data_IF_252461766675
#
_entry.id   IF_252461766675
#
_cell.length_a   1.000
_cell.length_b   1.000
_cell.length_c   1.000
_cell.angle_alpha   90.00
_cell.angle_beta   90.00
_cell.angle_gamma   90.00
#
_symmetry.space_group_name_H-M   'P 1'
#
loop_
_entity.id
_entity.type
_entity.pdbx_description
1 polymer ?
#
# COMPACT_ATOMS: atom_id res chain seq x y z
N UNK A 1 -17.39 -4.84 -7.02
CA UNK A 1 -16.82 -5.03 -6.28
C UNK A 1 -15.38 -4.21 -6.05
N UNK A 2 -15.89 -3.13 -4.95
CA UNK A 2 -15.03 -2.13 -4.79
C UNK A 2 -13.87 -2.60 -4.18
N UNK A 3 -12.89 -1.89 -4.60
CA UNK A 3 -11.18 -2.09 -3.87
C UNK A 3 -11.06 -0.88 -3.76
N UNK A 4 -10.14 -0.85 -2.91
CA UNK A 4 -8.71 0.05 -2.07
C UNK A 4 -7.44 -0.75 -2.96
N UNK A 5 -6.81 0.35 -3.51
CA UNK A 5 -5.44 0.26 -4.30
C UNK A 5 -4.58 1.00 -3.34
N UNK A 6 -3.37 0.58 -3.07
CA UNK A 6 -2.11 1.44 -2.32
C UNK A 6 -1.00 1.35 -3.20
N UNK A 7 -0.57 2.59 -4.23
CA UNK A 7 0.89 2.95 -4.45
C UNK A 7 1.52 3.18 -3.27
N UNK A 8 2.91 3.12 -2.80
CA UNK A 8 4.16 3.32 -2.66
C UNK A 8 4.91 4.16 -3.66
N UNK A 9 4.74 5.25 -3.64
CA UNK A 9 5.84 6.33 -4.28
C UNK A 9 7.19 5.94 -4.26
N UNK A 10 8.08 5.53 -5.56
CA UNK A 10 9.29 5.14 -5.49
C UNK A 10 10.47 6.38 -4.57
N UNK A 11 11.38 5.98 -3.65
CA UNK A 11 12.27 7.20 -3.08
C UNK A 11 13.89 5.88 -3.58
N UNK A 12 14.65 6.44 -2.76
CA UNK A 12 15.96 6.75 -2.79
C UNK A 12 15.89 5.28 -1.53
N UNK A 13 14.84 4.46 -1.18
CA UNK A 13 15.33 3.02 0.00
C UNK A 13 13.71 2.59 0.07
N UNK A 14 13.63 2.30 -1.03
CA UNK A 14 12.43 1.47 -1.14
C UNK A 14 12.25 0.00 -0.20
N UNK A 15 13.80 -0.64 -0.21
CA UNK A 15 13.49 -1.83 0.34
C UNK A 15 13.45 -1.97 1.91
N UNK A 16 13.14 -0.80 2.51
CA UNK A 16 12.70 -0.60 3.80
C UNK A 16 10.94 -0.92 3.63
N UNK A 17 10.60 -0.14 2.58
CA UNK A 17 8.52 -0.69 2.87
C UNK A 17 7.99 -2.05 1.78
N UNK A 18 9.33 -2.45 1.12
CA UNK A 18 9.28 -3.91 0.67
C UNK A 18 9.41 -5.13 1.72
N UNK A 19 10.23 -4.57 2.92
CA UNK A 19 10.44 -5.62 4.43
C UNK A 19 9.31 -5.37 5.03
N UNK A 20 8.64 -4.52 4.86
CA UNK A 20 7.25 -4.31 5.87
C UNK A 20 6.11 -4.89 4.75
N UNK A 21 5.96 -4.76 3.62
CA UNK A 21 4.99 -5.28 3.09
C UNK A 21 5.33 -6.78 2.35
N UNK A 22 6.42 -7.59 2.81
CA UNK A 22 6.39 -8.64 2.86
C UNK A 22 5.83 -9.86 3.84
N UNK A 23 6.07 -8.85 5.48
CA UNK A 23 5.42 -9.39 6.04
C UNK A 23 4.11 -9.42 6.30
N UNK A 24 3.37 -8.46 6.03
CA UNK A 24 1.81 -8.30 5.29
C UNK A 24 1.11 -8.93 4.47
N UNK A 25 1.61 -9.56 3.41
CA UNK A 25 1.92 -10.18 1.99
C UNK A 25 2.44 -11.24 1.59
N UNK A 26 1.68 -12.05 0.63
CA UNK A 26 2.24 -12.91 0.41
C UNK A 26 2.92 -13.05 -1.33
N UNK A 27 2.85 -11.45 -1.76
CA UNK A 27 3.48 -11.14 -3.04
C UNK A 27 4.73 -11.58 -2.75
N UNK A 28 5.32 -11.88 -3.78
CA UNK A 28 7.41 -11.98 -3.83
C UNK A 28 7.61 -10.69 -3.77
N UNK A 29 8.68 -10.77 -3.18
CA UNK A 29 9.99 -9.58 -2.89
C UNK A 29 10.12 -8.49 -4.07
N UNK A 30 10.52 -9.55 -5.44
CA UNK A 30 10.61 -8.89 -6.57
C UNK A 30 9.45 -8.39 -7.46
N UNK A 31 8.51 -9.13 -7.02
CA UNK A 31 6.83 -8.17 -7.64
C UNK A 31 6.50 -6.84 -6.47
N UNK A 32 6.80 -6.81 -5.43
CA UNK A 32 6.41 -5.82 -4.36
C UNK A 32 7.81 -4.74 -5.30
N UNK A 33 8.77 -4.84 -5.34
CA UNK A 33 9.62 -4.24 -6.19
C UNK A 33 9.38 -3.67 -7.36
N UNK A 34 8.95 -4.67 -7.82
CA UNK A 34 8.80 -3.83 -9.46
C UNK A 34 7.11 -2.85 -9.51
N UNK A 35 6.41 -3.23 -8.61
CA UNK A 35 5.32 -2.70 -8.28
C UNK A 35 5.78 -1.23 -8.20
N UNK A 36 6.46 -0.83 -7.08
CA UNK A 36 7.42 0.38 -6.40
C UNK A 36 7.78 1.15 -7.82
N UNK A 37 8.62 0.43 -8.65
CA UNK A 37 9.16 1.00 -9.87
C UNK A 37 8.66 1.47 -10.71
N UNK A 38 7.33 0.83 -10.74
CA UNK A 38 6.57 1.21 -12.24
C UNK A 38 5.12 1.69 -11.68
N UNK A 39 5.32 2.14 -10.34
CA UNK A 39 4.22 3.03 -10.25
C UNK A 39 2.41 2.20 -9.89
N UNK A 40 2.84 0.83 -10.06
CA UNK A 40 1.49 0.11 -9.45
C UNK A 40 1.01 -0.36 -8.18
N UNK A 41 -0.08 -0.54 -7.97
CA UNK A 41 -0.60 -0.75 -6.88
C UNK A 41 0.02 -2.26 -5.80
N UNK A 42 0.68 -1.50 -4.41
CA UNK A 42 1.27 -2.78 -3.84
C UNK A 42 0.65 -3.34 -2.93
N UNK A 43 -0.71 -3.03 -2.28
CA UNK A 43 -1.97 -3.68 -1.64
C UNK A 43 -2.69 -3.44 -3.01
N UNK A 44 -3.66 -4.82 -2.82
CA UNK A 44 -5.30 -4.35 -2.95
C UNK A 44 -5.67 -4.75 -2.04
N UNK A 45 -7.03 -4.46 -1.57
CA UNK A 45 -8.05 -4.23 -0.60
C UNK A 45 -8.86 -4.40 -0.81
N UNK A 46 -10.07 -5.50 -0.63
CA UNK A 46 -11.70 -5.57 -1.07
C UNK A 46 -12.62 -4.57 0.13
N UNK A 47 -13.14 -3.32 -0.36
CA UNK A 47 -13.58 -2.40 0.13
C UNK A 47 -14.59 -2.77 1.33
N UNK A 48 -15.51 -3.62 1.36
CA UNK A 48 -16.67 -4.51 1.76
C UNK A 48 -15.74 -5.48 3.04
N UNK A 49 -15.06 -5.89 2.80
CA UNK A 49 -13.72 -6.36 4.01
C UNK A 49 -13.46 -5.61 5.17
N UNK A 50 -14.20 -5.57 6.60
CA UNK A 50 -14.03 -4.75 7.20
C UNK A 50 -12.42 -5.15 8.21
N UNK A 51 -11.86 -6.46 8.15
CA UNK A 51 -10.96 -6.50 8.77
C UNK A 51 -9.80 -6.38 7.92
N UNK A 52 -9.72 -6.62 6.31
CA UNK A 52 -8.97 -6.13 5.76
C UNK A 52 -8.71 -4.64 5.72
N UNK A 53 -9.55 -3.92 5.72
CA UNK A 53 -9.86 -2.30 5.65
C UNK A 53 -9.22 -2.00 7.35
N UNK A 54 -9.07 -2.40 8.14
CA UNK A 54 -8.39 -2.37 9.30
C UNK A 54 -7.06 -2.34 9.30
N UNK A 55 -6.56 -3.61 8.77
CA UNK A 55 -5.07 -3.71 8.50
C UNK A 55 -4.53 -3.24 7.30
N UNK A 56 -5.36 -2.52 6.69
CA UNK A 56 -4.67 -1.34 5.61
C UNK A 56 -4.60 -0.30 6.14
N UNK A 57 -5.39 0.17 6.82
CA UNK A 57 -4.88 1.64 7.80
C UNK A 57 -3.98 1.30 8.76
N UNK A 58 -3.50 0.69 9.71
CA UNK A 58 -2.02 -0.23 10.05
C UNK A 58 -0.99 0.05 8.92
N UNK A 59 -1.24 -0.18 8.02
CA UNK A 59 -0.05 -1.03 6.82
C UNK A 59 0.31 0.68 6.40
N UNK A 60 -0.53 1.27 6.45
CA UNK A 60 -0.73 2.66 5.75
C UNK A 60 0.25 3.65 6.89
N UNK A 61 -0.46 3.51 7.90
CA UNK A 61 0.64 4.78 8.77
C UNK A 61 1.77 3.64 9.30
N UNK A 62 1.85 2.86 9.41
CA UNK A 62 3.58 1.83 9.10
C UNK A 62 4.23 2.41 8.10
N UNK A 63 3.73 2.63 6.73
CA UNK A 63 4.61 2.78 5.58
C UNK A 63 5.20 4.26 5.48
N UNK A 64 3.64 5.35 6.29
CA UNK A 64 4.04 6.54 6.25
C UNK A 64 4.70 7.00 7.76
N UNK A 65 5.03 6.39 8.39
CA UNK A 65 6.06 6.60 9.65
C UNK A 65 7.59 6.26 9.28
N UNK A 66 7.23 5.41 8.40
CA UNK A 66 8.75 4.71 7.73
C UNK A 66 9.16 5.74 6.42
N UNK A 67 8.85 7.09 6.35
CA UNK A 67 9.04 8.19 5.09
C UNK A 67 8.19 7.87 3.50
N UNK A 68 7.47 6.98 3.85
CA UNK A 68 6.93 6.40 2.45
C UNK A 68 6.39 7.51 2.54
N UNK A 69 6.10 8.20 0.66
CA UNK A 69 4.89 9.02 -0.11
C UNK A 69 3.76 7.77 -0.59
N UNK A 70 2.84 7.73 -0.63
CA UNK A 70 1.55 6.66 -0.66
C UNK A 70 0.62 7.72 -1.33
N UNK A 71 0.17 6.61 -2.57
CA UNK A 71 -1.35 7.07 -3.09
C UNK A 71 -2.15 5.76 -2.92
N UNK A 72 -3.50 6.55 -2.90
CA UNK A 72 -4.71 5.85 -2.52
C UNK A 72 -5.65 5.70 -3.24
N UNK A 73 -6.25 4.78 -3.56
CA UNK A 73 -7.68 4.64 -5.14
C UNK A 73 -8.76 3.90 -4.50
N UNK A 74 -9.64 4.51 -4.55
CA UNK A 74 -10.96 3.51 -4.60
C UNK A 74 -11.49 3.42 -5.93
N UNK A 75 -11.21 2.19 -6.26
CA UNK A 75 -10.97 1.90 -7.66
C UNK A 75 -9.81 3.02 -9.05
N UNK A 76 -11.01 3.09 -9.61
CA UNK A 76 -9.95 4.54 -10.32
C UNK A 76 -10.13 5.77 -9.93
N UNK A 77 -10.31 6.34 -9.12
CA UNK A 77 -10.17 7.78 -8.29
C UNK A 77 -9.30 8.07 -6.95
N UNK A 78 -7.97 8.63 -7.41
CA UNK A 78 -7.21 8.81 -5.76
C UNK A 78 -7.86 9.39 -4.60
N UNK A 79 -7.93 9.02 -4.04
CA UNK A 79 -8.66 9.63 -2.63
C UNK A 79 -7.63 9.65 -1.46
N UNK A 80 -7.79 10.84 -0.68
CA UNK A 80 -7.07 11.25 0.45
C UNK A 80 -7.43 10.50 1.69
N UNK A 81 -6.44 9.55 2.55
CA UNK A 81 -7.02 9.28 3.54
C UNK A 81 -6.57 10.35 4.81
N UNK A 82 -7.85 10.94 5.75
CA UNK A 82 -7.89 11.69 6.81
C UNK A 82 -7.84 11.11 8.33
N UNK A 83 -6.61 10.97 8.67
CA UNK A 83 -5.88 10.31 9.58
C UNK A 83 -6.31 11.34 10.65
N UNK A 84 -7.24 10.79 11.71
CA UNK A 84 -7.48 11.42 12.94
C UNK A 84 -6.44 11.79 14.11
#
# INVERSE_FOLDING_TARGET
MDFIYVEVLNDSNITKYISLLRKTSSKPINELKQAIETGKPVIECDYYDTEELKSLVIIIEQLLSLGASIKIYENDREITLEMS
#
